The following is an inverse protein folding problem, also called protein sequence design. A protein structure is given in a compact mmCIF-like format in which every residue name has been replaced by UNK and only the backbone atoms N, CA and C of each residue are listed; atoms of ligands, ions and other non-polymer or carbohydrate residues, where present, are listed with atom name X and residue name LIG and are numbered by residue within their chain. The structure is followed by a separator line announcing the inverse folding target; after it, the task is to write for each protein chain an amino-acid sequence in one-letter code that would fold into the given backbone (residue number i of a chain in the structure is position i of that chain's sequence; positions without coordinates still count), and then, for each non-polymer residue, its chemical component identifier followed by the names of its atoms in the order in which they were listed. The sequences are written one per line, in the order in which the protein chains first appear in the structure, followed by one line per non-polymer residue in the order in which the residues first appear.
data_IF_526872028867
#
_entry.id   IF_526872028867
#
_cell.length_a   1.000
_cell.length_b   1.000
_cell.length_c   1.000
_cell.angle_alpha   90.00
_cell.angle_beta   90.00
_cell.angle_gamma   90.00
#
_symmetry.space_group_name_H-M   'P 1'
#
loop_
_entity.id
_entity.type
_entity.pdbx_description
1 polymer ?
#
# COMPACT_ATOMS: atom_id res chain seq x y z
N UNK A 1 -30.19 5.32 -17.88
CA UNK A 1 -29.86 5.79 -18.82
C UNK A 1 -28.76 7.46 -17.96
N UNK A 2 -29.79 8.09 -17.35
CA UNK A 2 -29.57 9.63 -16.57
C UNK A 2 -29.00 9.70 -15.74
N UNK A 3 -29.06 8.79 -14.32
CA UNK A 3 -28.35 9.14 -13.41
C UNK A 3 -26.68 8.01 -13.23
N UNK A 4 -26.17 7.59 -13.73
CA UNK A 4 -25.17 7.07 -13.76
C UNK A 4 -24.29 8.49 -14.62
N UNK A 5 -24.40 9.01 -15.66
CA UNK A 5 -24.15 10.25 -16.39
C UNK A 5 -23.61 11.40 -15.14
N UNK A 6 -24.56 11.74 -13.97
CA UNK A 6 -23.98 12.47 -12.93
C UNK A 6 -23.34 12.08 -11.82
N UNK A 7 -22.85 10.41 -11.48
CA UNK A 7 -22.22 10.34 -10.84
C UNK A 7 -20.20 10.29 -12.16
N UNK A 8 -20.76 10.32 -13.33
CA UNK A 8 -19.45 10.79 -14.44
C UNK A 8 -18.73 11.86 -14.37
N UNK A 9 -19.75 12.64 -13.97
CA UNK A 9 -19.63 13.85 -13.79
C UNK A 9 -18.52 14.13 -13.25
N UNK A 10 -17.46 14.80 -13.88
CA UNK A 10 -16.43 15.86 -13.21
C UNK A 10 -16.27 17.09 -13.73
N UNK A 11 -16.00 18.46 -13.08
CA UNK A 11 -15.60 19.45 -13.30
C UNK A 11 -14.09 19.54 -13.85
N UNK A 12 -13.42 18.45 -12.94
CA UNK A 12 -11.73 18.09 -13.19
C UNK A 12 -11.68 16.50 -12.88
N UNK A 13 -11.08 16.86 -14.23
CA UNK A 13 -11.19 15.11 -15.28
C UNK A 13 -9.66 14.29 -14.37
N UNK A 14 -8.54 15.09 -13.80
CA UNK A 14 -7.15 14.97 -13.76
C UNK A 14 -7.63 14.78 -11.92
N UNK A 15 -8.46 14.69 -11.22
CA UNK A 15 -8.95 14.50 -9.66
C UNK A 15 -9.92 14.03 -9.10
N UNK A 16 -11.09 13.60 -10.19
CA UNK A 16 -12.40 13.15 -10.27
C UNK A 16 -11.86 11.60 -9.81
N UNK A 17 -13.05 11.82 -8.17
CA UNK A 17 -12.91 10.30 -7.80
C UNK A 17 -14.47 9.53 -8.30
N UNK A 18 -14.58 8.85 -8.77
CA UNK A 18 -15.77 7.98 -9.28
C UNK A 18 -16.54 6.93 -8.49
N UNK A 19 -15.60 6.19 -7.86
CA UNK A 19 -16.06 5.36 -6.83
C UNK A 19 -15.21 5.39 -5.25
N UNK A 20 -15.36 5.14 -4.47
CA UNK A 20 -14.80 4.30 -3.30
C UNK A 20 -14.39 3.25 -3.42
N UNK A 21 -13.16 2.21 -3.23
CA UNK A 21 -13.02 1.00 -3.08
C UNK A 21 -12.63 0.63 -2.03
N UNK A 22 -13.24 -0.47 -0.97
CA UNK A 22 -12.64 -1.31 0.00
C UNK A 22 -12.64 -2.54 -0.80
N UNK A 23 -11.33 -3.01 -0.34
CA UNK A 23 -11.21 -4.58 -0.28
C UNK A 23 -11.11 -5.41 0.53
N UNK A 24 -11.89 -6.06 0.97
CA UNK A 24 -12.12 -7.22 2.37
C UNK A 24 -11.67 -8.51 2.27
N UNK A 25 -10.29 -8.36 3.22
CA UNK A 25 -10.23 -10.17 3.09
C UNK A 25 -10.87 -10.96 4.37
N UNK A 26 -11.22 -12.22 3.39
CA UNK A 26 -11.99 -13.06 4.29
C UNK A 26 -11.45 -14.34 4.57
N UNK A 27 -11.96 -14.59 6.52
CA UNK A 27 -11.03 -16.14 6.62
C UNK A 27 -11.22 -17.41 5.42
N UNK A 28 -10.27 -17.82 4.99
CA UNK A 28 -10.25 -18.32 3.86
C UNK A 28 -10.77 -19.61 4.33
N UNK A 29 -10.74 -20.49 5.84
CA UNK A 29 -11.21 -21.77 6.60
C UNK A 29 -13.03 -21.64 6.55
N UNK A 30 -13.32 -20.38 6.05
CA UNK A 30 -14.90 -20.28 5.62
C UNK A 30 -15.01 -21.30 4.42
N UNK A 31 -16.11 -21.75 4.35
CA UNK A 31 -16.81 -21.99 2.87
C UNK A 31 -17.55 -20.58 2.14
N UNK A 32 -16.99 -20.87 0.93
CA UNK A 32 -17.39 -19.70 -0.44
C UNK A 32 -19.05 -19.38 -0.21
N UNK A 33 -19.83 -20.03 0.54
CA UNK A 33 -21.21 -19.66 0.75
C UNK A 33 -21.38 -19.13 1.75
N UNK A 34 -20.18 -18.56 2.79
CA UNK A 34 -20.10 -18.20 4.01
C UNK A 34 -19.70 -16.65 4.12
N UNK A 35 -18.58 -16.92 3.22
CA UNK A 35 -17.63 -15.68 2.41
C UNK A 35 -19.12 -14.86 1.61
N UNK A 36 -19.68 -15.37 0.86
CA UNK A 36 -21.10 -14.40 0.04
C UNK A 36 -21.81 -13.66 1.06
N UNK A 37 -22.33 -14.85 2.53
CA UNK A 37 -23.02 -14.15 3.04
C UNK A 37 -22.80 -13.18 4.13
N UNK A 38 -21.37 -13.06 4.37
CA UNK A 38 -20.78 -11.85 4.94
C UNK A 38 -20.26 -10.62 3.89
N UNK A 39 -20.14 -11.00 2.65
CA UNK A 39 -19.80 -10.08 1.45
C UNK A 39 -21.25 -9.08 1.26
N UNK A 40 -22.39 -9.76 1.22
CA UNK A 40 -24.05 -9.67 1.18
C UNK A 40 -23.82 -8.46 2.18
N UNK A 41 -23.92 -8.62 3.84
CA UNK A 41 -24.13 -8.38 4.88
C UNK A 41 -23.33 -6.90 4.75
N UNK A 42 -21.72 -6.89 4.58
CA UNK A 42 -21.28 -6.06 4.49
C UNK A 42 -21.63 -4.97 3.34
N UNK A 43 -22.23 -5.34 2.07
CA UNK A 43 -22.47 -4.50 1.30
C UNK A 43 -24.38 -3.59 1.89
N UNK A 44 -25.12 -4.64 2.15
CA UNK A 44 -25.82 -4.09 2.57
C UNK A 44 -26.02 -2.81 3.97
N UNK A 45 -24.80 -2.67 4.75
CA UNK A 45 -24.23 -2.52 5.98
C UNK A 45 -23.72 -0.78 5.21
N UNK A 46 -22.61 -1.17 3.76
CA UNK A 46 -22.17 0.30 2.98
C UNK A 46 -23.32 0.90 2.54
N UNK A 47 -24.31 0.01 1.85
CA UNK A 47 -25.27 0.88 1.19
C UNK A 47 -25.74 1.89 1.96
N UNK A 48 -26.24 2.17 3.37
CA UNK A 48 -26.85 2.76 4.01
C UNK A 48 -26.68 4.33 3.77
N UNK A 49 -27.53 5.57 4.03
CA UNK A 49 -27.62 6.39 3.94
C UNK A 49 -27.75 6.94 2.18
N UNK A 50 -28.61 5.54 1.40
CA UNK A 50 -28.35 5.67 0.12
C UNK A 50 -27.52 5.73 -1.38
N UNK A 51 -26.57 4.78 -0.48
CA UNK A 51 -25.07 5.15 -0.97
C UNK A 51 -25.04 3.64 -2.22
N UNK A 52 -24.73 3.34 -3.19
CA UNK A 52 -24.80 2.31 -4.10
C UNK A 52 -23.47 1.51 -3.89
N UNK A 53 -23.71 0.41 -3.74
CA UNK A 53 -22.66 -0.48 -3.38
C UNK A 53 -22.56 -1.82 -4.04
N UNK A 54 -21.51 -1.85 -5.13
CA UNK A 54 -21.34 -3.51 -5.66
C UNK A 54 -20.18 -4.29 -5.29
N UNK A 55 -20.45 -5.67 -5.41
CA UNK A 55 -18.98 -6.16 -5.06
C UNK A 55 -19.20 -7.34 -5.79
N UNK A 56 -17.75 -7.62 -5.40
CA UNK A 56 -17.38 -9.00 -6.39
C UNK A 56 -16.70 -9.99 -5.48
N UNK A 57 -16.68 -11.22 -4.57
CA UNK A 57 -15.90 -12.10 -4.50
C UNK A 57 -14.90 -12.69 -5.65
N UNK A 58 -13.59 -12.34 -4.56
CA UNK A 58 -12.59 -12.84 -5.38
C UNK A 58 -11.69 -14.32 -4.47
N UNK A 59 -11.42 -15.53 -5.79
CA UNK A 59 -10.98 -16.64 -5.38
C UNK A 59 -8.94 -15.98 -5.80
N UNK A 60 -8.38 -16.41 -4.83
CA UNK A 60 -7.16 -16.58 -4.74
C UNK A 60 -6.52 -16.43 -5.89
N UNK A 61 -5.42 -15.83 -6.96
CA UNK A 61 -4.63 -16.24 -7.95
C UNK A 61 -4.02 -17.11 -8.21
N UNK A 62 -3.89 -18.29 -8.74
CA UNK A 62 -3.92 -20.15 -9.04
C UNK A 62 -2.21 -19.93 -9.35
N UNK A 63 -1.86 -18.83 -9.32
CA UNK A 63 -0.34 -18.28 -10.13
C UNK A 63 0.67 -18.66 -8.79
N UNK A 64 2.01 -19.17 -8.41
CA UNK A 64 2.73 -20.33 -7.93
C UNK A 64 3.20 -19.67 -6.92
N UNK A 65 3.21 -17.70 -6.87
CA UNK A 65 3.71 -16.76 -6.19
C UNK A 65 2.35 -16.86 -4.78
N UNK A 66 1.58 -17.13 -5.16
CA UNK A 66 0.00 -17.05 -4.68
C UNK A 66 -0.46 -18.23 -3.28
N UNK A 67 -0.12 -17.58 -2.38
CA UNK A 67 -0.39 -18.74 -1.15
C UNK A 67 -1.49 -18.95 -1.20
N UNK A 68 -2.61 -19.23 -2.39
CA UNK A 68 -3.69 -19.98 -1.79
C UNK A 68 -4.40 -19.28 -1.55
N UNK A 69 -4.26 -18.77 -0.48
CA UNK A 69 -5.22 -18.51 0.56
C UNK A 69 -6.14 -16.82 0.63
N UNK A 70 -5.82 -16.10 -0.12
CA UNK A 70 -6.24 -14.96 0.12
C UNK A 70 -7.48 -14.57 -0.82
N UNK A 71 -8.86 -14.96 -0.44
CA UNK A 71 -9.82 -14.77 -0.36
C UNK A 71 -10.57 -13.81 0.28
N UNK A 72 -11.00 -12.24 -1.07
CA UNK A 72 -10.79 -10.72 -0.82
C UNK A 72 -12.26 -10.99 -1.38
N UNK A 73 -12.91 -10.09 -0.98
CA UNK A 73 -14.18 -9.38 -2.18
C UNK A 73 -14.07 -7.42 -1.96
N UNK A 74 -14.10 -7.13 -3.27
CA UNK A 74 -13.71 -5.61 -3.80
C UNK A 74 -15.54 -5.46 -3.39
N UNK A 75 -15.84 -3.73 -2.76
CA UNK A 75 -16.66 -3.47 -2.56
C UNK A 75 -16.65 -1.74 -3.30
N UNK A 76 -17.44 -1.85 -4.48
CA UNK A 76 -17.09 -0.52 -5.21
C UNK A 76 -18.70 0.39 -4.97
N UNK A 77 -18.60 1.67 -3.94
CA UNK A 77 -19.36 2.33 -3.92
C UNK A 77 -19.12 3.73 -4.09
N UNK A 78 -20.61 4.08 -4.19
CA UNK A 78 -20.83 5.89 -4.96
C UNK A 78 -20.33 6.51 -4.23
N UNK A 79 -19.73 8.34 -4.54
CA UNK A 79 -18.98 9.03 -3.50
C UNK A 79 -20.93 9.72 -3.92
N UNK A 80 -21.44 9.64 -4.36
CA UNK A 80 -22.87 10.44 -4.77
C UNK A 80 -24.12 9.50 -3.59
N UNK A 81 -24.84 10.31 -2.87
CA UNK A 81 -26.54 9.65 -2.20
C UNK A 81 -27.00 9.22 -3.21
N UNK A 82 -27.94 8.45 -3.55
CA UNK A 82 -28.90 8.19 -4.94
C UNK A 82 -30.26 8.16 -3.88
N UNK A 83 -30.82 8.77 -4.53
CA UNK A 83 -32.63 8.95 -3.75
C UNK A 83 -33.25 8.98 -5.24
N UNK A 84 -34.60 8.17 -5.02
CA UNK A 84 -35.89 8.46 -6.20
C UNK A 84 -35.16 8.42 -7.77
N UNK A 85 -34.26 7.34 -7.89
CA UNK A 85 -33.75 7.18 -9.28
C UNK A 85 -32.82 8.55 -9.74
N UNK A 86 -32.23 9.17 -8.65
CA UNK A 86 -30.88 10.29 -9.20
C UNK A 86 -30.12 10.32 -8.35
N UNK A 87 -28.87 10.53 -8.35
CA UNK A 87 -27.56 10.94 -7.94
C UNK A 87 -27.75 12.55 -7.20
N UNK A 88 -27.63 12.22 -6.22
CA UNK A 88 -27.14 14.14 -5.57
C UNK A 88 -26.22 14.89 -6.35
N UNK A 89 -26.34 16.10 -6.43
CA UNK A 89 -25.79 17.01 -7.30
C UNK A 89 -24.27 17.21 -6.33
N UNK A 90 -24.01 16.90 -5.35
CA UNK A 90 -22.67 16.89 -4.52
C UNK A 90 -22.33 15.62 -4.08
N UNK A 91 -21.04 15.34 -3.63
CA UNK A 91 -20.51 14.56 -3.38
C UNK A 91 -20.56 14.42 -1.67
N UNK A 92 -21.11 13.35 -1.12
CA UNK A 92 -21.16 12.87 0.49
C UNK A 92 -19.52 12.96 1.06
N UNK A 93 -19.32 13.97 1.52
CA UNK A 93 -18.02 14.27 2.22
C UNK A 93 -17.96 13.44 3.75
N UNK A 94 -18.80 13.52 4.26
CA UNK A 94 -18.78 12.38 5.54
C UNK A 94 -17.64 11.12 5.04
N UNK A 95 -18.41 10.49 4.30
CA UNK A 95 -18.41 8.79 3.63
C UNK A 95 -16.92 9.02 3.35
N UNK A 96 -16.26 9.95 3.22
CA UNK A 96 -14.39 10.21 3.39
C UNK A 96 -14.03 10.59 4.42
N UNK A 97 -14.27 10.41 5.65
CA UNK A 97 -13.53 11.16 7.07
C UNK A 97 -12.86 9.76 7.46
N UNK A 98 -12.10 10.07 8.22
CA UNK A 98 -11.56 8.94 9.26
C UNK A 98 -12.88 8.25 10.09
N UNK A 99 -13.22 9.43 10.62
CA UNK A 99 -13.74 8.62 11.41
C UNK A 99 -14.90 7.36 11.05
N UNK A 100 -15.80 7.48 9.68
CA UNK A 100 -16.50 6.64 9.00
C UNK A 100 -15.57 5.25 8.67
N UNK A 101 -14.34 5.90 8.34
CA UNK A 101 -13.42 4.46 8.31
C UNK A 101 -13.57 3.73 9.46
N UNK A 102 -13.35 4.22 10.71
CA UNK A 102 -12.84 2.86 11.54
C UNK A 102 -14.17 2.80 12.05
N UNK A 103 -15.22 3.18 12.04
CA UNK A 103 -16.38 2.82 12.13
C UNK A 103 -17.02 1.73 10.97
N UNK A 104 -16.57 1.96 10.17
CA UNK A 104 -16.84 0.45 8.99
C UNK A 104 -16.03 -0.54 9.72
N UNK A 105 -14.23 -0.07 9.43
CA UNK A 105 -13.66 -1.45 10.01
C UNK A 105 -13.91 -1.91 11.12
N UNK A 106 -14.50 -1.38 12.05
CA UNK A 106 -15.32 -1.98 13.42
C UNK A 106 -16.31 -2.69 13.49
N UNK A 107 -17.45 -2.34 12.41
CA UNK A 107 -18.55 -2.99 12.07
C UNK A 107 -18.13 -4.27 11.18
N UNK A 108 -17.72 -3.87 9.85
CA UNK A 108 -16.87 -5.42 9.21
C UNK A 108 -16.58 -6.52 9.70
N UNK A 109 -15.68 -6.21 10.54
CA UNK A 109 -14.92 -6.98 11.29
C UNK A 109 -15.63 -7.20 12.53
N UNK A 110 -16.45 -6.88 13.21
CA UNK A 110 -17.58 -7.17 13.39
C UNK A 110 -18.80 -8.91 12.97
N UNK A 111 -19.13 -8.09 11.42
CA UNK A 111 -19.90 -9.53 11.32
C UNK A 111 -19.20 -10.53 10.88
N UNK A 112 -18.09 -10.37 10.69
CA UNK A 112 -16.86 -11.29 10.30
C UNK A 112 -16.81 -12.46 11.67
N UNK A 113 -16.46 -11.65 12.95
CA UNK A 113 -16.21 -12.26 13.95
C UNK A 113 -18.02 -12.98 14.36
N UNK A 114 -18.65 -12.20 14.41
CA UNK A 114 -20.75 -12.77 14.48
C UNK A 114 -20.42 -13.99 13.69
N UNK A 115 -19.87 -13.90 12.43
CA UNK A 115 -19.84 -15.59 11.11
C UNK A 115 -18.76 -16.46 12.30
N UNK A 116 -17.82 -16.07 12.48
CA UNK A 116 -16.58 -17.22 13.16
C UNK A 116 -17.33 -17.73 14.26
N UNK A 117 -18.28 -17.13 15.09
CA UNK A 117 -18.64 -17.64 16.49
C UNK A 117 -19.80 -18.51 16.35
N UNK A 118 -20.09 -18.00 15.23
CA UNK A 118 -21.68 -19.26 14.93
C UNK A 118 -21.14 -20.48 14.19
N UNK A 119 -19.80 -20.61 13.40
CA UNK A 119 -19.78 -21.84 13.40
C UNK A 119 -18.55 -22.15 13.97
N UNK A 120 -18.56 -22.01 14.94
CA UNK A 120 -17.58 -22.32 16.19
C UNK A 120 -16.36 -22.31 15.82
N UNK A 121 -16.14 -21.57 15.51
CA UNK A 121 -14.31 -20.67 14.83
C UNK A 121 -14.05 -19.40 15.58
N UNK A 122 -12.49 -19.66 16.54
CA UNK A 122 -12.09 -18.29 16.70
C UNK A 122 -11.89 -17.06 16.30
N UNK A 123 -12.68 -15.48 17.03
CA UNK A 123 -12.38 -14.58 16.35
C UNK A 123 -11.18 -14.09 16.25
N UNK A 124 -11.22 -12.97 15.23
CA UNK A 124 -10.06 -12.15 14.72
C UNK A 124 -10.60 -11.19 15.94
N UNK A 125 -8.80 -10.69 16.02
CA UNK A 125 -8.69 -9.27 16.80
C UNK A 125 -9.00 -8.43 15.67
N UNK A 126 -9.59 -7.95 15.51
CA UNK A 126 -9.35 -6.23 15.08
C UNK A 126 -8.77 -4.96 14.89
N UNK A 127 -7.57 -5.17 14.86
CA UNK A 127 -6.72 -4.16 15.07
C UNK A 127 -7.19 -2.87 14.61
N UNK A 128 -7.56 -1.97 14.83
CA UNK A 128 -7.84 -0.88 14.31
C UNK A 128 -6.40 0.24 14.94
N UNK A 129 -5.40 -0.19 14.02
CA UNK A 129 -4.12 0.85 14.68
C UNK A 129 -4.48 2.11 13.61
N UNK A 130 -4.04 3.18 14.21
CA UNK A 130 -3.77 4.03 13.17
C UNK A 130 -2.53 3.50 12.62
N UNK A 131 -2.16 3.52 11.28
CA UNK A 131 -0.45 3.51 10.86
C UNK A 131 -0.12 5.02 11.48
N UNK A 132 0.59 4.96 12.68
CA UNK A 132 1.63 5.49 13.12
C UNK A 132 2.26 5.90 11.56
N UNK A 133 2.49 6.69 10.77
CA UNK A 133 3.48 6.93 9.54
C UNK A 133 4.35 6.87 10.47
N UNK A 134 5.06 5.92 10.01
CA UNK A 134 6.47 5.70 10.30
C UNK A 134 7.05 7.16 9.84
N UNK A 135 7.49 8.20 10.38
CA UNK A 135 7.58 9.33 10.48
C UNK A 135 9.17 9.07 10.28
N UNK A 136 9.91 8.87 9.16
CA UNK A 136 11.46 9.19 9.16
C UNK A 136 10.87 11.04 9.27
N UNK A 137 11.87 11.37 10.56
CA UNK A 137 11.86 12.87 11.02
C UNK A 137 12.57 13.23 9.70
N UNK A 138 12.04 13.62 8.53
CA UNK A 138 12.39 14.86 7.63
C UNK A 138 12.39 16.06 8.31
N UNK A 139 13.94 16.40 8.03
CA UNK A 139 14.23 17.69 8.35
C UNK A 139 13.26 19.01 7.43
N UNK A 140 12.87 19.95 7.98
CA UNK A 140 12.15 21.16 7.12
C UNK A 140 13.04 21.04 5.68
N UNK A 141 14.26 20.83 5.63
CA UNK A 141 15.06 21.06 4.56
C UNK A 141 14.78 19.60 3.16
N UNK A 142 14.57 18.50 3.94
CA UNK A 142 13.90 17.16 3.25
C UNK A 142 12.57 17.52 2.17
N UNK A 143 11.56 17.65 3.73
CA UNK A 143 10.34 18.43 2.96
C UNK A 143 10.18 19.30 1.93
N UNK A 144 11.14 20.43 2.04
CA UNK A 144 11.23 21.46 1.01
C UNK A 144 11.54 20.69 -0.66
N UNK A 145 12.71 20.19 -0.47
CA UNK A 145 12.99 19.06 -1.43
C UNK A 145 12.33 18.29 -2.30
N UNK A 146 11.58 17.24 -1.48
CA UNK A 146 10.66 16.38 -2.03
C UNK A 146 9.11 16.97 -2.18
N UNK A 147 8.98 18.57 -2.12
CA UNK A 147 7.99 18.87 -2.59
C UNK A 147 8.61 19.51 -3.75
N UNK A 148 9.19 20.21 -4.07
CA UNK A 148 10.03 20.88 -5.26
C UNK A 148 10.73 19.73 -6.15
N UNK A 149 11.04 18.60 -5.82
CA UNK A 149 11.24 17.01 -6.64
C UNK A 149 9.80 16.86 -7.27
N UNK A 150 8.87 16.79 -6.68
CA UNK A 150 7.16 16.41 -6.80
C UNK A 150 6.60 17.59 -7.54
N UNK A 151 6.72 18.79 -7.74
CA UNK A 151 6.39 19.88 -8.74
C UNK A 151 7.45 20.05 -10.02
N UNK A 152 8.73 19.26 -9.65
CA UNK A 152 9.40 18.92 -10.89
C UNK A 152 8.89 17.97 -11.84
N UNK A 153 8.16 16.91 -11.13
CA UNK A 153 7.96 15.83 -11.70
C UNK A 153 6.87 16.13 -12.55
N UNK A 154 5.50 16.35 -11.58
CA UNK A 154 4.59 17.08 -12.43
C UNK A 154 4.59 18.07 -13.57
N UNK A 155 5.54 18.84 -13.46
CA UNK A 155 6.17 19.67 -14.74
C UNK A 155 6.30 18.64 -16.03
N UNK A 156 7.32 17.97 -15.57
CA UNK A 156 7.90 16.86 -16.41
C UNK A 156 6.74 15.82 -16.99
N UNK A 157 5.42 15.54 -16.79
CA UNK A 157 4.63 14.31 -16.53
C UNK A 157 3.73 15.40 -17.64
N UNK A 158 3.50 17.00 -17.14
CA UNK A 158 3.11 17.66 -18.41
C UNK A 158 3.30 17.89 -19.88
N UNK A 159 4.48 17.84 -19.35
CA UNK A 159 5.91 18.27 -21.21
C UNK A 159 5.63 16.73 -21.67
N UNK A 160 5.55 15.79 -21.38
CA UNK A 160 5.71 14.54 -21.80
C UNK A 160 4.29 14.21 -22.41
N UNK A 161 3.02 14.68 -21.81
CA UNK A 161 1.88 14.44 -22.06
C UNK A 161 1.33 15.28 -23.37
N UNK A 162 2.04 16.59 -23.49
CA UNK A 162 1.64 17.88 -24.12
C UNK A 162 2.56 17.06 -25.49
N UNK A 163 4.07 16.24 -25.23
CA UNK A 163 4.41 15.85 -26.53
C UNK A 163 4.09 14.81 -27.61
N UNK A 164 3.17 14.40 -26.57
CA UNK A 164 2.35 12.66 -26.53
C UNK A 164 1.25 13.35 -27.41
N UNK A 165 0.31 14.18 -26.55
CA UNK A 165 -0.65 15.01 -27.90
C UNK A 165 -0.39 15.03 -28.81
N UNK A 166 1.05 16.09 -29.13
CA UNK A 166 1.29 16.79 -30.34
C UNK A 166 1.70 15.37 -31.38
N UNK A 167 2.03 14.31 -30.92
CA UNK A 167 3.13 13.22 -31.89
C UNK A 167 1.49 12.26 -32.18
N UNK A 168 0.29 12.15 -31.28
CA UNK A 168 -0.67 11.46 -31.52
C UNK A 168 -1.36 12.55 -32.70
N UNK A 169 -1.37 13.95 -32.23
CA UNK A 169 -2.12 14.84 -33.44
C UNK A 169 -1.60 14.74 -34.95
N UNK A 170 -0.19 14.61 -35.25
CA UNK A 170 0.38 13.89 -36.49
C UNK A 170 -0.56 13.07 -37.54
N UNK A 171 -0.55 12.26 -36.48
CA UNK A 171 -1.21 10.76 -37.19
C UNK A 171 -2.04 10.81 -37.77
N UNK A 172 -3.30 12.51 -37.55
CA UNK A 172 -4.52 12.89 -38.19
C UNK A 172 -4.28 13.49 -39.39
N UNK A 173 -3.22 13.84 -39.66
CA UNK A 173 -2.72 14.89 -40.87
C UNK A 173 -2.29 13.96 -42.30
N UNK A 174 -1.88 12.66 -42.20
CA UNK A 174 -1.71 11.92 -43.43
C UNK A 174 -2.62 11.67 -44.48
N UNK A 175 -3.75 11.96 -44.51
CA UNK A 175 -4.86 11.74 -44.88
C UNK A 175 -5.40 13.15 -45.73
N UNK A 176 -4.16 14.16 -45.55
CA UNK A 176 -4.73 15.92 -46.26
C UNK A 176 -3.75 15.84 -46.52
N UNK A 177 -2.19 15.59 -46.70
CA UNK A 177 -1.07 15.81 -47.27
C UNK A 177 -0.51 15.83 -48.62
N UNK A 178 -1.62 14.18 -49.22
CA UNK A 178 -1.26 14.29 -50.75
C UNK A 178 -1.80 14.96 -51.32
N UNK A 179 -2.84 16.42 -50.91
CA UNK A 179 -3.45 17.26 -51.58
C UNK A 179 -2.68 18.49 -51.82
N UNK A 180 -1.52 18.80 -51.47
CA UNK A 180 -1.04 20.22 -50.66
C UNK A 180 0.44 20.34 -51.43
N UNK A 181 1.26 18.90 -51.76
CA UNK A 181 2.37 19.02 -52.18
C UNK A 181 2.47 19.64 -54.26
N UNK A 182 1.26 20.24 -54.34
CA UNK A 182 1.90 21.11 -55.64
C UNK A 182 1.99 22.17 -55.46
N UNK A 183 1.91 22.84 -54.58
CA UNK A 183 2.19 24.56 -54.49
C UNK A 183 2.90 25.08 -53.18
N UNK A 184 4.32 25.75 -53.61
CA UNK A 184 5.11 26.28 -52.75
C UNK A 184 6.09 25.65 -51.83
N UNK A 185 7.37 25.57 -52.60
CA UNK A 185 8.77 26.11 -52.17
C UNK A 185 8.62 27.65 -51.29
N UNK A 186 8.95 27.42 -49.76
CA UNK A 186 9.37 27.97 -49.06
C UNK A 186 9.12 27.75 -47.70
N UNK A 187 10.33 26.95 -46.95
CA UNK A 187 10.27 27.02 -45.61
C UNK A 187 11.59 25.64 -44.97
N UNK A 188 12.55 26.42 -45.39
CA UNK A 188 13.88 25.71 -44.74
C UNK A 188 13.92 25.75 -43.01
N UNK A 189 13.40 26.63 -42.66
CA UNK A 189 13.89 27.65 -40.87
C UNK A 189 13.20 26.20 -39.95
N UNK A 190 12.16 25.56 -40.49
CA UNK A 190 11.13 24.44 -39.28
C UNK A 190 11.36 23.57 -39.84
N UNK A 191 12.16 22.70 -40.52
CA UNK A 191 12.64 21.22 -40.80
C UNK A 191 14.02 20.98 -39.59
N UNK A 192 14.79 22.28 -39.74
CA UNK A 192 16.04 22.04 -39.14
C UNK A 192 15.69 22.72 -37.16
N UNK A 193 14.24 23.42 -37.11
CA UNK A 193 13.79 23.35 -35.52
C UNK A 193 13.16 21.96 -35.10
N UNK A 194 12.53 21.50 -35.87
CA UNK A 194 12.09 20.57 -35.43
C UNK A 194 12.98 19.21 -35.36
N UNK A 195 14.25 19.18 -35.95
CA UNK A 195 15.42 18.28 -35.77
C UNK A 195 16.26 18.78 -34.47
N UNK A 196 16.32 19.95 -34.36
CA UNK A 196 17.26 20.51 -32.98
C UNK A 196 15.98 19.86 -32.23
N UNK A 197 14.87 19.98 -31.70
CA UNK A 197 13.84 19.39 -30.61
C UNK A 197 14.06 17.88 -30.57
N UNK A 198 13.93 17.46 -31.54
CA UNK A 198 14.39 15.96 -31.23
C UNK A 198 15.69 15.45 -30.78
N UNK A 199 16.54 15.95 -31.25
CA UNK A 199 17.67 15.59 -30.76
C UNK A 199 18.41 16.06 -29.05
N UNK A 200 17.56 16.97 -28.70
CA UNK A 200 17.10 17.62 -27.18
C UNK A 200 16.26 16.58 -26.24
N UNK A 201 15.32 15.61 -26.75
CA UNK A 201 14.09 14.97 -26.45
C UNK A 201 15.29 13.66 -26.28
N UNK A 202 16.12 13.36 -27.57
CA UNK A 202 16.45 12.18 -26.91
C UNK A 202 18.04 12.23 -26.27
N UNK A 203 18.25 13.04 -25.91
CA UNK A 203 19.49 13.26 -24.74
C UNK A 203 18.70 13.58 -23.65
N UNK A 204 17.43 14.14 -23.42
CA UNK A 204 16.55 14.43 -22.40
C UNK A 204 16.37 12.63 -21.82
N UNK A 205 15.92 11.63 -22.49
CA UNK A 205 15.19 10.27 -22.45
C UNK A 205 16.94 9.33 -21.91
N UNK A 206 17.68 9.57 -22.57
CA UNK A 206 19.20 8.77 -22.32
C UNK A 206 19.75 9.18 -21.00
N UNK A 207 19.49 11.04 -20.65
CA UNK A 207 20.01 11.40 -19.31
C UNK A 207 18.77 10.88 -18.10
N UNK A 208 17.34 10.34 -18.44
CA UNK A 208 16.29 9.86 -17.74
C UNK A 208 16.90 8.59 -17.45
N UNK A 209 17.32 7.50 -18.19
CA UNK A 209 16.88 6.46 -18.07
C UNK A 209 18.69 6.26 -17.38
N UNK A 210 19.91 6.97 -17.37
CA UNK A 210 21.01 6.88 -16.39
C UNK A 210 20.53 7.48 -14.93
N UNK A 211 19.25 8.60 -14.51
CA UNK A 211 18.87 8.83 -13.30
C UNK A 211 18.17 8.11 -13.19
N UNK A 212 17.40 6.79 -13.43
CA UNK A 212 16.97 5.58 -13.34
C UNK A 212 17.69 4.96 -12.44
N UNK A 213 18.29 4.13 -13.42
CA UNK A 213 19.82 3.77 -13.21
C UNK A 213 20.35 3.98 -11.55
N UNK A 214 20.77 4.89 -11.63
CA UNK A 214 21.21 5.79 -10.10
C UNK A 214 20.22 5.31 -9.55
N UNK A 215 19.65 5.73 -9.29
CA UNK A 215 18.41 5.61 -7.84
C UNK A 215 18.08 4.09 -7.86
N UNK A 216 18.14 3.23 -9.09
CA UNK A 216 17.93 1.76 -8.51
C UNK A 216 19.04 1.30 -7.86
N UNK A 217 20.42 1.78 -8.22
CA UNK A 217 21.88 1.23 -7.82
C UNK A 217 21.82 1.90 -5.88
N UNK A 218 21.68 3.07 -5.84
CA UNK A 218 21.15 3.82 -4.79
C UNK A 218 20.11 3.18 -3.73
N UNK A 219 18.89 2.71 -4.39
CA UNK A 219 17.79 1.57 -3.33
C UNK A 219 18.42 0.71 -3.20
N UNK A 220 19.01 0.01 -3.99
CA UNK A 220 20.05 -1.55 -3.39
C UNK A 220 21.18 -1.59 -2.63
N UNK A 221 21.91 -0.66 -2.59
CA UNK A 221 22.85 -0.25 -1.78
C UNK A 221 22.43 0.18 -0.16
N UNK A 222 21.47 0.82 -0.10
CA UNK A 222 20.78 1.16 0.83
C UNK A 222 19.91 0.17 1.54
N UNK A 223 19.07 -1.00 0.72
CA UNK A 223 18.57 -2.26 1.20
C UNK A 223 19.90 -3.28 1.72
N UNK A 224 21.14 -3.09 1.15
CA UNK A 224 21.90 -3.97 1.39
C UNK A 224 22.84 -3.49 2.68
N UNK A 225 22.91 -2.39 3.11
CA UNK A 225 23.11 -1.82 4.00
C UNK A 225 22.28 -2.07 5.22
N UNK A 226 20.92 -1.78 5.14
CA UNK A 226 19.99 -2.22 6.39
C UNK A 226 20.19 -4.40 6.29
N UNK A 227 20.01 -4.55 5.72
CA UNK A 227 20.89 -6.61 5.53
C UNK A 227 21.79 -6.30 6.55
N UNK A 228 22.77 -5.87 6.24
CA UNK A 228 23.57 -5.71 7.30
C UNK A 228 23.62 -5.59 8.33
N UNK A 229 22.97 -4.27 8.50
CA UNK A 229 22.77 -3.82 9.79
C UNK A 229 21.87 -4.77 11.05
N UNK A 230 20.84 -5.23 10.07
CA UNK A 230 19.71 -6.08 10.48
C UNK A 230 20.82 -7.71 11.54
N UNK A 231 21.90 -8.12 9.78
CA UNK A 231 22.33 -9.15 10.63
C UNK A 231 23.28 -8.87 11.91
N UNK A 232 23.93 -7.71 11.72
CA UNK A 232 24.84 -7.37 13.25
C UNK A 232 23.96 -7.17 14.33
N UNK A 233 22.74 -6.86 13.94
CA UNK A 233 22.03 -6.25 15.52
C UNK A 233 21.51 -7.92 15.87
N UNK A 234 21.34 -8.93 14.75
CA UNK A 234 20.44 -9.97 15.58
C UNK A 234 22.34 -11.29 16.01
N UNK A 235 23.17 -10.84 15.46
CA UNK A 235 24.24 -11.34 15.90
C UNK A 235 24.40 -10.70 17.39
N UNK A 236 24.75 -9.95 17.68
CA UNK A 236 24.66 -9.34 19.13
C UNK A 236 23.69 -9.43 20.46
N UNK A 237 22.29 -9.68 19.50
CA UNK A 237 21.20 -10.68 20.34
C UNK A 237 21.69 -11.72 20.70
N UNK A 238 22.22 -12.30 19.64
CA UNK A 238 23.24 -14.25 20.46
C UNK A 238 23.54 -14.19 20.94
N UNK A 239 24.47 -13.60 20.84
CA UNK A 239 25.83 -13.19 21.89
C UNK A 239 25.33 -12.96 22.97
N UNK A 240 24.59 -11.78 23.32
CA UNK A 240 24.04 -11.61 24.90
C UNK A 240 23.13 -12.94 25.41
N UNK A 241 22.36 -13.53 24.48
CA UNK A 241 21.73 -14.32 24.99
C UNK A 241 22.60 -15.93 25.51
N UNK A 242 23.82 -16.25 24.68
CA UNK A 242 24.27 -17.65 24.86
C UNK A 242 25.42 -16.52 26.01
N UNK A 243 25.61 -15.65 26.56
CA UNK A 243 26.66 -14.49 27.37
C UNK A 243 25.62 -15.38 28.67
N UNK A 244 24.13 -14.64 29.24
CA UNK A 244 23.42 -14.90 30.02
C UNK A 244 23.35 -16.08 30.94
N UNK A 245 23.47 -16.99 29.24
CA UNK A 245 23.17 -19.08 29.62
C UNK A 245 24.34 -19.45 30.34
N UNK A 246 25.33 -19.08 29.95
CA UNK A 246 26.43 -18.92 30.49
C UNK A 246 26.70 -18.45 31.81
N UNK A 247 26.40 -17.22 31.92
CA UNK A 247 26.48 -16.45 33.53
C UNK A 247 25.31 -17.55 34.68
N UNK A 248 24.08 -17.88 33.50
CA UNK A 248 23.13 -18.73 34.15
C UNK A 248 23.50 -20.04 34.70
N UNK A 249 24.31 -20.51 33.68
CA UNK A 249 24.67 -22.18 34.33
C UNK A 249 25.80 -21.75 35.19
N UNK A 250 26.45 -21.13 35.07
CA UNK A 250 27.86 -20.51 36.24
C UNK A 250 27.08 -20.31 38.03
N UNK A 251 25.62 -19.19 37.63
CA UNK A 251 25.28 -19.35 39.12
C UNK A 251 25.08 -20.52 39.53
N UNK A 252 24.22 -21.45 38.73
CA UNK A 252 23.49 -22.58 38.88
C UNK A 252 24.60 -23.76 39.91
N UNK A 253 26.09 -23.54 38.86
CA UNK A 253 26.73 -24.58 39.55
C UNK A 253 27.48 -24.26 41.25
N UNK A 254 27.67 -22.39 40.92
CA UNK A 254 27.88 -22.15 41.92
C UNK A 254 27.25 -22.32 43.71
N UNK A 255 25.73 -22.43 42.94
CA UNK A 255 24.50 -22.51 44.00
C UNK A 255 24.29 -24.06 44.71
N UNK A 256 24.80 -25.17 43.50
CA UNK A 256 24.92 -26.48 43.82
C UNK A 256 26.16 -27.00 44.73
N UNK A 257 27.17 -26.04 44.77
CA UNK A 257 28.40 -26.25 45.20
C UNK A 257 28.82 -25.70 46.69
N UNK A 258 27.41 -24.63 46.83
CA UNK A 258 27.59 -24.09 47.81
C UNK A 258 26.47 -24.83 48.64
N UNK A 259 25.57 -25.39 48.56
CA UNK A 259 24.58 -26.36 49.21
C UNK A 259 25.28 -27.67 49.55
N UNK A 260 26.44 -28.20 48.45
CA UNK A 260 27.37 -29.09 49.04
C UNK A 260 28.29 -29.01 50.23
N UNK A 261 28.71 -27.69 50.29
CA UNK A 261 29.12 -27.34 51.12
C UNK A 261 28.74 -27.09 52.39
N UNK A 262 27.67 -26.79 52.32
CA UNK A 262 26.85 -26.32 53.65
C UNK A 262 26.10 -27.67 54.17
N UNK A 263 25.89 -28.55 53.62
CA UNK A 263 25.62 -30.36 54.33
C UNK A 263 26.57 -30.78 54.37
N UNK A 264 28.13 -30.70 53.92
CA UNK A 264 29.30 -31.28 54.54
C UNK A 264 29.73 -29.93 55.89
N UNK A 265 29.08 -29.31 56.11
CA UNK A 265 29.18 -28.09 57.37
C UNK A 265 27.98 -28.36 58.59
N UNK A 266 27.46 -28.68 58.13
CA UNK A 266 26.13 -29.86 58.84
C UNK A 266 26.71 -30.72 59.69
N UNK A 267 27.25 -31.81 58.69
CA UNK A 267 27.54 -33.15 59.31
C UNK A 267 28.68 -33.28 59.91
N UNK A 268 29.32 -32.58 60.81
CA UNK A 268 30.15 -32.66 61.66
C UNK A 268 29.91 -32.00 62.98
N UNK A 269 28.62 -31.76 63.28
CA UNK A 269 28.02 -30.60 64.47
C UNK A 269 27.07 -31.62 64.89
N UNK A 270 27.65 -32.83 66.02
CA UNK A 270 26.87 -33.35 67.10
C UNK A 270 27.24 -34.64 67.42
N UNK A 271 27.67 -34.55 68.51
CA UNK A 271 28.15 -35.77 69.24
C UNK A 271 29.45 -35.66 69.98
N UNK A 272 29.84 -34.74 70.75
CA UNK A 272 30.86 -34.72 71.77
C UNK A 272 29.66 -33.83 72.92
N UNK A 273 29.14 -34.34 74.07
CA UNK A 273 28.78 -33.40 75.04
C UNK A 273 28.90 -34.94 76.14
N UNK A 274 29.95 -35.19 77.30
CA UNK A 274 30.20 -35.70 78.57
C UNK A 274 28.94 -35.28 79.71
#
# INVERSE_FOLDING_TARGET
KKAEARELQTKRKDTARFAKEYIVGLPHNLPIEEMKNISETISRELSKNGRVVSWYLHEPDRDDESNGFNFHTHFLMSEREYKDGKFAETKNREWNTKATLQSHKKVIGGFINERLVELGLPQIKIEVQEEQAIGVNKTENQIKAEKQNRKNLRKADRKIKLAEVKLNGLGRTERQLTDRLSRNSESDNGLEKQYADFQRLERAYTDFQQAERIREDERRMLEEQRRRDEQERNERLQRMEQQRKLESERAERERKERSKRNEKSNGYGCGFSR
#
